data_IF_566521705896
#
_entry.id   IF_566521705896
#
_cell.length_a   1.000
_cell.length_b   1.000
_cell.length_c   1.000
_cell.angle_alpha   90.00
_cell.angle_beta   90.00
_cell.angle_gamma   90.00
#
_symmetry.space_group_name_H-M   'P 1'
#
loop_
_entity.id
_entity.type
_entity.pdbx_description
1 polymer ?
#
# COMPACT_ATOMS: atom_id res chain seq x y z
N UNK A 1 -7.17 36.93 18.18
CA UNK A 1 -6.17 36.10 18.44
C UNK A 1 -5.55 35.35 17.43
N UNK A 2 -4.76 35.35 16.36
CA UNK A 2 -4.33 34.88 15.28
C UNK A 2 -4.27 33.27 15.50
N UNK A 3 -4.66 32.37 14.65
CA UNK A 3 -4.34 30.98 14.89
C UNK A 3 -3.18 31.38 13.66
N UNK A 4 -2.02 30.68 13.11
CA UNK A 4 -1.29 30.94 12.15
C UNK A 4 -1.48 29.33 11.31
N UNK A 5 -1.81 29.41 10.10
CA UNK A 5 -2.15 29.01 9.43
C UNK A 5 -1.33 27.26 8.87
N UNK A 6 -2.04 26.39 8.75
CA UNK A 6 -0.91 25.48 8.62
C UNK A 6 0.29 25.23 7.58
N UNK A 7 1.52 25.08 7.94
CA UNK A 7 2.38 24.91 7.32
C UNK A 7 2.02 24.09 5.67
N UNK A 8 1.85 24.62 4.68
CA UNK A 8 1.71 23.82 3.27
C UNK A 8 2.70 23.37 3.14
N UNK A 9 2.78 22.28 2.50
CA UNK A 9 3.77 21.26 2.24
C UNK A 9 4.18 21.91 0.91
N UNK A 10 5.57 21.48 1.02
CA UNK A 10 6.76 22.41 -0.17
C UNK A 10 6.72 21.68 -1.64
N UNK A 11 5.76 21.90 -2.20
CA UNK A 11 5.45 21.95 -3.80
C UNK A 11 7.44 21.87 -4.11
N UNK A 12 7.14 20.74 -4.72
CA UNK A 12 8.80 20.52 -5.26
C UNK A 12 8.59 20.78 -6.62
N UNK A 13 10.18 21.41 -7.43
CA UNK A 13 10.37 21.71 -8.52
C UNK A 13 10.05 20.33 -9.24
N UNK A 14 9.34 20.66 -10.72
CA UNK A 14 9.39 19.53 -11.48
C UNK A 14 10.95 19.27 -11.77
N UNK A 15 10.48 17.71 -12.03
CA UNK A 15 11.93 16.67 -12.06
C UNK A 15 12.87 16.35 -11.29
N UNK A 16 13.12 16.94 -9.97
CA UNK A 16 13.51 16.29 -9.25
C UNK A 16 12.87 15.55 -8.23
N UNK A 17 13.65 14.25 -8.32
CA UNK A 17 13.43 13.15 -7.53
C UNK A 17 13.56 13.13 -6.09
N UNK A 18 12.50 12.84 -4.96
CA UNK A 18 12.55 13.22 -3.88
C UNK A 18 12.94 11.86 -3.00
N UNK A 19 14.01 12.03 -1.79
CA UNK A 19 14.30 10.95 -1.71
C UNK A 19 13.37 9.96 -0.51
N UNK A 20 13.18 8.56 -0.41
CA UNK A 20 12.37 7.70 0.14
C UNK A 20 13.43 6.61 0.69
N UNK A 21 12.75 6.11 1.62
CA UNK A 21 13.62 5.03 2.39
C UNK A 21 12.46 3.88 2.41
N UNK A 22 12.81 2.61 2.49
CA UNK A 22 11.97 1.66 2.55
C UNK A 22 11.69 1.75 4.51
N UNK A 23 10.39 1.28 4.59
CA UNK A 23 9.38 1.44 5.63
C UNK A 23 9.09 2.85 5.94
N UNK A 24 9.04 4.18 5.20
CA UNK A 24 8.56 5.19 5.42
C UNK A 24 7.06 5.32 4.49
N UNK A 25 6.39 6.24 4.92
CA UNK A 25 5.19 6.52 4.30
C UNK A 25 5.37 7.96 3.38
N UNK A 26 5.52 8.35 2.50
CA UNK A 26 5.61 9.58 1.93
C UNK A 26 4.08 10.26 1.03
N UNK A 27 3.68 11.34 1.35
CA UNK A 27 2.80 11.85 1.51
C UNK A 27 3.03 12.75 -0.19
N UNK A 28 2.95 12.77 -1.07
CA UNK A 28 2.97 13.10 -2.39
C UNK A 28 1.50 14.34 -3.18
N UNK A 29 1.95 15.48 -3.75
CA UNK A 29 0.98 16.06 -4.15
C UNK A 29 1.35 16.30 -5.96
N UNK A 30 0.09 15.77 -6.34
CA UNK A 30 0.40 15.81 -7.57
C UNK A 30 -0.44 17.53 -8.31
N UNK A 31 0.61 18.61 -8.58
CA UNK A 31 0.26 19.82 -8.79
C UNK A 31 -0.71 19.77 -9.95
N UNK A 32 -0.11 19.19 -11.12
CA UNK A 32 -1.13 19.34 -12.91
C UNK A 32 -0.67 17.90 -13.50
N UNK A 33 -1.14 17.92 -14.57
CA UNK A 33 -0.95 16.99 -15.90
C UNK A 33 0.40 16.79 -16.35
N UNK A 34 0.88 17.52 -16.13
CA UNK A 34 2.55 18.04 -16.53
C UNK A 34 3.81 17.73 -15.75
N UNK A 35 3.24 17.27 -14.33
CA UNK A 35 4.68 16.80 -12.97
C UNK A 35 3.84 15.25 -12.76
N UNK A 36 4.92 14.04 -13.18
CA UNK A 36 5.47 13.47 -12.96
C UNK A 36 6.04 13.14 -11.17
N UNK A 37 4.98 13.07 -9.97
CA UNK A 37 5.34 12.54 -8.74
C UNK A 37 6.97 11.81 -9.39
N UNK A 38 7.85 12.04 -8.50
CA UNK A 38 9.31 11.24 -8.46
C UNK A 38 10.06 11.06 -7.01
N UNK A 39 10.00 9.83 -7.15
CA UNK A 39 10.92 9.26 -5.41
C UNK A 39 12.05 9.00 -5.80
N UNK A 40 12.76 8.69 -4.78
CA UNK A 40 14.31 8.33 -5.31
C UNK A 40 14.58 7.68 -4.24
N UNK A 41 14.58 6.12 -4.60
CA UNK A 41 14.84 4.85 -3.42
C UNK A 41 16.47 4.38 -3.70
N UNK A 42 17.66 4.24 -2.46
CA UNK A 42 18.05 3.65 -2.90
C UNK A 42 18.36 2.10 -1.83
N UNK A 43 18.57 1.14 -2.95
CA UNK A 43 18.15 0.08 -1.97
C UNK A 43 19.29 -0.19 -1.12
N UNK A 44 19.20 -0.78 -0.28
CA UNK A 44 19.89 -1.35 1.11
C UNK A 44 20.49 -2.67 1.00
N UNK A 45 19.41 -3.47 0.63
CA UNK A 45 19.24 -5.03 0.36
C UNK A 45 18.61 -5.47 -0.91
N UNK A 46 18.68 -6.63 -0.97
CA UNK A 46 18.69 -7.51 -2.17
C UNK A 46 16.76 -8.44 -2.04
N UNK A 47 16.37 -7.58 -0.84
CA UNK A 47 14.98 -7.85 -0.21
C UNK A 47 14.04 -7.68 -1.05
N UNK A 48 13.10 -7.94 -1.69
CA UNK A 48 11.42 -7.81 -2.00
C UNK A 48 10.99 -6.68 -1.11
N UNK A 49 10.47 -5.51 -2.32
CA UNK A 49 10.01 -4.20 -1.75
C UNK A 49 8.37 -4.41 -2.49
N UNK A 50 7.87 -4.18 -1.07
CA UNK A 50 6.26 -3.96 -1.73
C UNK A 50 6.10 -2.12 -1.68
N UNK A 51 5.72 -1.82 -2.86
CA UNK A 51 5.22 -0.75 -2.89
C UNK A 51 3.72 -0.27 -3.03
N UNK A 52 3.41 0.67 -2.27
CA UNK A 52 1.60 0.77 -2.53
C UNK A 52 1.61 2.26 -2.63
N UNK A 53 0.73 2.67 -3.89
CA UNK A 53 0.40 4.36 -3.59
C UNK A 53 -1.15 4.47 -3.83
N UNK A 54 -1.50 5.23 -2.70
CA UNK A 54 -3.03 4.95 -2.42
C UNK A 54 -3.62 6.54 -3.05
N UNK A 55 -4.00 7.03 -3.70
CA UNK A 55 -4.86 8.55 -4.43
C UNK A 55 -5.68 8.56 -2.32
N UNK A 56 -5.78 10.00 -2.62
CA UNK A 56 -6.58 10.65 -1.30
C UNK A 56 -8.00 11.24 -2.21
N UNK A 57 -8.16 11.10 -3.71
CA UNK A 57 -9.36 11.17 -3.99
C UNK A 57 -9.73 10.11 -4.54
N UNK A 58 -10.99 9.67 -4.52
CA UNK A 58 -11.81 8.59 -5.37
C UNK A 58 -11.92 8.51 -6.41
N UNK A 59 -11.91 9.76 -7.82
CA UNK A 59 -12.03 10.12 -8.74
C UNK A 59 -10.22 10.17 -9.44
N UNK A 60 -9.28 10.03 -8.13
CA UNK A 60 -7.99 10.15 -8.99
C UNK A 60 -7.31 8.67 -9.70
N UNK A 61 -6.83 8.33 -10.62
CA UNK A 61 -6.56 7.29 -11.51
C UNK A 61 -5.49 7.00 -11.32
N UNK A 62 -4.14 6.35 -10.91
CA UNK A 62 -2.81 6.24 -10.42
C UNK A 62 -2.13 5.67 -11.52
N UNK A 63 -1.08 6.08 -12.09
CA UNK A 63 -0.40 5.18 -12.76
C UNK A 63 1.16 5.09 -11.91
N UNK A 64 1.57 4.02 -11.38
CA UNK A 64 2.97 3.84 -10.79
C UNK A 64 3.61 3.00 -11.31
N UNK A 65 4.90 3.78 -12.11
CA UNK A 65 6.44 2.89 -12.42
C UNK A 65 7.53 2.61 -11.76
N UNK A 66 7.83 1.75 -11.89
CA UNK A 66 9.58 1.68 -11.14
C UNK A 66 10.38 1.77 -12.36
N UNK A 67 11.55 2.74 -11.98
CA UNK A 67 12.38 3.09 -13.16
C UNK A 67 13.90 2.71 -12.28
N UNK A 68 14.94 1.83 -12.89
CA UNK A 68 16.31 1.85 -12.23
C UNK A 68 16.83 2.87 -12.86
N UNK A 69 18.00 3.57 -12.06
CA UNK A 69 19.05 4.37 -12.52
C UNK A 69 19.95 4.55 -13.67
N UNK A 70 19.53 3.27 -14.70
CA UNK A 70 20.01 3.11 -15.93
C UNK A 70 18.57 3.81 -17.15
N UNK A 71 17.85 3.96 -16.73
CA UNK A 71 16.47 4.30 -17.37
C UNK A 71 15.82 3.04 -17.27
N UNK A 72 16.15 1.92 -17.21
CA UNK A 72 15.08 0.69 -17.20
C UNK A 72 14.28 0.29 -16.27
N UNK A 73 12.59 0.37 -17.40
CA UNK A 73 11.61 0.19 -16.61
C UNK A 73 11.72 -1.20 -16.32
N UNK A 74 11.16 -1.42 -14.92
CA UNK A 74 11.59 -2.70 -13.62
C UNK A 74 9.68 -2.82 -13.86
N UNK A 75 8.77 -2.20 -13.72
CA UNK A 75 7.47 -2.41 -13.21
C UNK A 75 6.77 -1.40 -13.70
N UNK A 76 5.35 -1.22 -14.34
CA UNK A 76 4.61 -0.42 -14.39
C UNK A 76 2.78 -0.74 -14.16
N UNK A 77 2.21 -0.37 -13.21
CA UNK A 77 0.95 -0.54 -12.74
C UNK A 77 -0.23 0.53 -13.07
N UNK A 78 -1.29 -0.03 -13.25
CA UNK A 78 -2.84 0.67 -13.77
C UNK A 78 -3.31 -0.07 -13.94
N UNK A 79 -4.05 -0.22 -12.30
CA UNK A 79 -4.98 -1.48 -11.85
C UNK A 79 -6.76 -0.79 -12.36
N UNK A 80 -6.97 -0.13 -13.40
CA UNK A 80 -7.86 0.45 -14.09
C UNK A 80 -8.83 0.54 -13.85
N UNK A 81 -9.12 1.05 -12.11
CA UNK A 81 -9.80 1.79 -11.14
C UNK A 81 -9.39 2.83 -10.29
N UNK A 82 -10.15 3.86 -10.91
CA UNK A 82 -9.87 5.04 -10.27
C UNK A 82 -10.67 5.01 -8.63
N UNK A 83 -9.61 5.63 -7.63
CA UNK A 83 -9.63 5.91 -6.41
C UNK A 83 -9.20 4.65 -5.21
N UNK A 84 -8.89 3.06 -6.27
CA UNK A 84 -8.04 2.59 -5.29
C UNK A 84 -6.55 2.25 -5.92
N UNK A 85 -5.54 1.64 -4.39
CA UNK A 85 -4.25 1.63 -4.80
C UNK A 85 -3.60 0.74 -5.62
N UNK A 86 -2.30 1.45 -5.97
CA UNK A 86 -1.58 0.82 -7.32
C UNK A 86 -0.43 0.30 -6.11
N UNK A 87 -0.55 -1.23 -6.38
CA UNK A 87 0.05 -1.79 -5.61
C UNK A 87 1.13 -3.12 -6.32
N UNK A 88 2.83 -3.18 -6.03
CA UNK A 88 3.25 -4.08 -6.62
C UNK A 88 4.37 -4.86 -5.84
N UNK A 89 5.19 -5.53 -6.23
CA UNK A 89 6.26 -5.95 -5.29
C UNK A 89 7.46 -6.24 -6.67
N UNK A 90 8.99 -5.44 -6.15
CA UNK A 90 9.87 -5.54 -6.69
C UNK A 90 11.36 -6.45 -6.14
N UNK A 91 11.89 -6.87 -6.65
CA UNK A 91 13.69 -7.28 -5.88
C UNK A 91 14.50 -6.43 -6.56
N UNK A 92 14.67 -5.31 -5.56
CA UNK A 92 16.00 -4.28 -6.42
C UNK A 92 17.75 -4.81 -5.86
N UNK A 93 18.34 -4.44 -6.55
CA UNK A 93 19.67 -4.30 -6.31
C UNK A 93 20.76 -4.17 -5.07
N UNK A 94 21.02 -4.54 -4.09
CA UNK A 94 21.54 -3.55 -3.02
C UNK A 94 22.65 -2.42 -3.56
N UNK A 95 22.22 -1.32 -2.81
CA UNK A 95 23.23 0.23 -3.04
C UNK A 95 22.44 0.48 -4.98
N UNK A 96 22.10 -0.20 -5.91
CA UNK A 96 21.11 0.74 -6.69
C UNK A 96 20.53 1.70 -6.55
N UNK A 97 19.93 2.69 -7.11
CA UNK A 97 18.95 3.45 -7.16
C UNK A 97 18.11 3.48 -7.74
N UNK A 98 16.44 3.74 -7.72
CA UNK A 98 15.39 3.74 -8.20
C UNK A 98 14.70 4.69 -8.46
N UNK A 99 13.86 5.16 -9.15
CA UNK A 99 12.60 6.29 -8.92
C UNK A 99 11.53 5.38 -9.07
N UNK A 100 10.92 5.57 -8.43
CA UNK A 100 8.83 5.68 -8.01
C UNK A 100 8.24 6.42 -8.62
N UNK A 101 7.91 6.48 -9.84
CA UNK A 101 6.97 7.47 -10.77
C UNK A 101 5.73 7.27 -10.45
N UNK A 102 4.94 8.80 -10.05
CA UNK A 102 3.87 8.52 -9.54
C UNK A 102 3.01 9.68 -10.31
N UNK A 103 2.12 8.91 -11.71
CA UNK A 103 1.16 9.33 -12.72
C UNK A 103 -0.15 9.49 -12.11
N UNK A 104 -1.03 10.35 -12.64
CA UNK A 104 -2.64 10.22 -12.83
C UNK A 104 -3.25 10.46 -14.30
N UNK A 105 -4.04 8.92 -14.44
CA UNK A 105 -4.41 9.24 -16.00
C UNK A 105 -5.24 10.11 -16.57
N UNK A 106 -6.01 10.55 -15.60
CA UNK A 106 -6.87 11.49 -16.20
C UNK A 106 -6.65 12.91 -16.19
N UNK A 107 -5.52 13.24 -15.62
CA UNK A 107 -4.64 14.40 -15.87
C UNK A 107 -5.34 15.28 -14.43
N UNK A 108 -6.02 14.78 -13.47
CA UNK A 108 -6.39 15.48 -12.29
C UNK A 108 -5.26 15.84 -11.42
N UNK A 109 -5.52 17.14 -10.32
CA UNK A 109 -4.98 16.99 -9.44
C UNK A 109 -5.51 16.33 -8.27
N UNK A 110 -4.20 15.23 -7.41
CA UNK A 110 -4.99 14.43 -6.52
C UNK A 110 -3.66 14.53 -6.23
N UNK A 111 -4.02 14.30 -4.29
CA UNK A 111 -3.11 13.85 -3.41
C UNK A 111 -3.03 12.58 -3.08
N UNK A 112 -1.46 12.03 -3.08
CA UNK A 112 -1.51 10.73 -2.60
C UNK A 112 0.01 10.56 -1.43
N UNK A 113 -0.86 9.12 -0.98
CA UNK A 113 0.47 8.71 -0.10
C UNK A 113 1.33 7.39 -1.25
N UNK A 114 2.36 7.39 -0.69
CA UNK A 114 3.51 5.83 -1.36
C UNK A 114 3.95 5.66 0.05
N UNK A 115 3.80 4.42 0.35
CA UNK A 115 4.13 3.11 1.22
C UNK A 115 5.32 2.60 0.39
N UNK A 116 6.71 2.33 0.61
CA UNK A 116 7.50 0.98 0.33
C UNK A 116 7.84 0.69 1.67
N UNK A 117 7.80 -0.80 1.20
CA UNK A 117 8.00 -1.75 2.87
C UNK A 117 9.04 -2.73 2.37
N UNK A 118 10.10 -2.75 2.97
CA UNK A 118 11.04 -4.97 2.72
C UNK A 118 9.79 -5.27 3.62
N UNK A 119 9.99 -6.35 2.76
CA UNK A 119 9.00 -7.53 2.94
C UNK A 119 9.50 -9.16 2.81
N UNK A 120 10.95 -8.57 2.49
CA UNK A 120 11.79 -10.19 2.91
C UNK A 120 12.21 -10.16 3.64
N UNK A 121 12.09 -11.99 4.08
CA UNK A 121 12.24 -12.87 5.02
C UNK A 121 13.18 -12.49 6.70
N UNK A 122 13.68 -11.46 6.91
CA UNK A 122 14.48 -10.53 7.96
C UNK A 122 14.10 -9.00 8.07
N UNK A 123 12.90 -8.58 7.27
CA UNK A 123 12.47 -7.13 6.91
C UNK A 123 12.19 -7.08 8.58
N UNK A 124 12.52 -5.88 9.27
CA UNK A 124 11.71 -5.34 10.22
C UNK A 124 10.39 -4.92 10.61
N UNK A 125 10.07 -4.39 9.64
CA UNK A 125 8.56 -4.15 9.12
C UNK A 125 8.22 -5.25 8.94
N UNK A 126 8.12 -6.89 8.74
CA UNK A 126 7.28 -8.12 9.05
C UNK A 126 6.67 -8.21 10.56
N UNK A 127 5.44 -8.08 10.75
CA UNK A 127 5.36 -7.81 12.41
C UNK A 127 4.47 -9.48 12.65
N UNK A 128 3.92 -9.85 11.60
CA UNK A 128 3.15 -11.49 11.22
C UNK A 128 3.10 -11.95 10.03
N UNK A 129 3.08 -13.23 9.63
CA UNK A 129 3.35 -13.43 8.40
C UNK A 129 1.83 -14.95 8.56
N UNK A 130 1.28 -14.72 7.66
CA UNK A 130 0.05 -15.89 7.98
C UNK A 130 -0.62 -16.61 6.43
N UNK A 131 -0.54 -17.70 5.89
CA UNK A 131 -0.35 -18.79 4.97
C UNK A 131 -2.39 -19.58 5.96
N UNK A 132 -3.40 -18.54 5.03
CA UNK A 132 -4.76 -18.72 5.49
C UNK A 132 -5.14 -20.41 4.16
N UNK A 133 -6.40 -21.13 4.78
CA UNK A 133 -7.14 -21.62 3.72
C UNK A 133 -8.49 -21.34 3.95
N UNK A 134 -9.17 -21.22 2.74
CA UNK A 134 -10.51 -20.69 2.65
C UNK A 134 -11.47 -21.95 2.23
N UNK A 135 -12.26 -22.34 2.89
CA UNK A 135 -13.50 -23.60 2.50
C UNK A 135 -14.01 -22.66 1.73
N UNK A 136 -15.00 -23.88 0.83
CA UNK A 136 -16.16 -22.76 -0.37
C UNK A 136 -17.40 -22.30 1.26
N UNK A 137 -17.54 -20.92 0.82
CA UNK A 137 -17.95 -20.27 1.25
C UNK A 137 -17.92 -19.85 2.70
N UNK A 138 -16.38 -19.98 3.01
CA UNK A 138 -15.69 -20.52 4.37
C UNK A 138 -15.53 -18.21 4.69
N UNK A 139 -15.14 -18.09 5.84
CA UNK A 139 -14.74 -17.03 6.19
C UNK A 139 -13.45 -17.53 7.38
N UNK A 140 -12.33 -16.82 7.16
CA UNK A 140 -10.98 -16.88 7.70
C UNK A 140 -11.02 -15.71 8.58
N UNK A 141 -10.81 -16.11 9.89
CA UNK A 141 -10.45 -14.56 10.55
C UNK A 141 -9.09 -14.79 11.79
N UNK A 142 -8.52 -13.61 11.02
CA UNK A 142 -7.38 -12.92 11.92
C UNK A 142 -7.73 -11.79 12.83
N UNK A 143 -6.64 -12.08 14.29
CA UNK A 143 -7.00 -10.93 15.19
C UNK A 143 -5.80 -10.22 15.62
N UNK A 144 -5.65 -9.01 15.21
CA UNK A 144 -4.25 -8.28 15.77
C UNK A 144 -4.56 -7.21 16.90
N UNK A 145 -3.45 -7.07 18.26
CA UNK A 145 -3.29 -5.93 19.20
C UNK A 145 -2.55 -5.09 18.42
N UNK A 146 -3.80 -4.20 18.39
CA UNK A 146 -3.53 -2.83 17.93
C UNK A 146 -2.85 -1.79 18.99
N UNK A 147 -1.83 -1.04 18.80
CA UNK A 147 -1.02 -0.01 19.59
C UNK A 147 -1.82 1.34 18.66
N UNK A 148 -1.74 2.17 19.89
CA UNK A 148 -2.40 3.71 19.48
C UNK A 148 -1.55 4.78 18.63
N UNK A 149 -2.14 5.43 17.00
CA UNK A 149 -0.94 5.77 16.42
C UNK A 149 -0.29 4.83 15.79
N UNK A 150 0.05 3.97 16.15
CA UNK A 150 1.10 2.79 15.03
C UNK A 150 0.19 2.65 14.03
N UNK A 151 0.71 3.18 12.18
CA UNK A 151 0.16 2.87 11.04
C UNK A 151 0.53 1.57 10.91
N UNK A 152 -0.11 0.59 10.25
CA UNK A 152 -0.11 -0.97 10.28
C UNK A 152 -0.97 -1.68 9.04
N UNK A 153 0.27 -1.66 8.04
CA UNK A 153 -0.64 -2.48 6.79
C UNK A 153 -1.09 -3.82 6.92
N UNK A 154 -2.08 -4.31 6.87
CA UNK A 154 -2.35 -5.36 6.16
C UNK A 154 -2.60 -5.69 4.95
N UNK A 155 -1.83 -6.39 4.39
CA UNK A 155 -1.34 -6.77 3.26
C UNK A 155 -2.30 -8.12 2.67
N UNK A 156 -3.01 -8.56 1.56
CA UNK A 156 -3.99 -10.45 1.62
C UNK A 156 -3.36 -10.35 -0.03
N UNK A 157 -2.90 -11.83 -0.53
CA UNK A 157 -2.52 -11.96 -1.50
C UNK A 157 -3.28 -13.37 -1.92
N UNK A 158 -4.41 -14.10 -2.59
CA UNK A 158 -4.67 -14.92 -3.38
C UNK A 158 -3.82 -15.33 -3.68
N UNK A 159 -3.80 -17.00 -3.51
CA UNK A 159 -3.07 -17.96 -4.51
C UNK A 159 -3.78 -18.36 -5.41
N UNK A 160 -3.31 -18.05 -6.80
CA UNK A 160 -3.88 -18.67 -7.97
C UNK A 160 -5.48 -17.49 -8.57
N UNK A 161 -6.96 -17.79 -8.04
CA UNK A 161 -7.61 -17.02 -8.69
C UNK A 161 -8.77 -17.26 -7.63
N UNK A 162 -8.51 -16.71 -6.46
CA UNK A 162 -9.14 -16.14 -5.51
C UNK A 162 -9.64 -14.65 -5.85
N UNK A 163 -10.77 -14.41 -5.68
CA UNK A 163 -11.61 -12.60 -5.05
C UNK A 163 -11.57 -12.68 -3.97
N UNK A 164 -10.26 -12.18 -3.02
CA UNK A 164 -10.54 -12.15 -1.86
C UNK A 164 -10.74 -10.59 -1.37
N UNK A 165 -11.51 -10.19 -0.18
CA UNK A 165 -12.31 -9.21 0.33
C UNK A 165 -11.74 -9.40 1.72
N UNK A 166 -11.24 -8.60 2.40
CA UNK A 166 -11.12 -7.82 3.55
C UNK A 166 -12.06 -7.34 4.49
N UNK A 167 -12.95 -7.78 5.24
CA UNK A 167 -13.22 -6.98 6.32
C UNK A 167 -12.50 -6.54 7.76
N UNK A 168 -12.50 -5.30 8.02
CA UNK A 168 -12.07 -5.16 9.69
C UNK A 168 -12.70 -4.38 10.44
N UNK A 169 -12.95 -5.37 11.72
CA UNK A 169 -14.04 -4.81 13.24
C UNK A 169 -13.15 -4.38 14.06
N UNK A 170 -13.33 -3.39 14.96
CA UNK A 170 -13.22 -3.28 16.50
C UNK A 170 -13.50 -4.33 17.69
N UNK A 171 -12.73 -4.32 18.63
CA UNK A 171 -13.21 -5.41 19.45
C UNK A 171 -14.65 -5.33 20.08
N UNK A 172 -15.03 -4.78 19.68
CA UNK A 172 -16.89 -5.32 19.94
C UNK A 172 -17.53 -5.51 18.72
N UNK A 173 -17.25 -5.80 17.51
CA UNK A 173 -17.88 -5.73 16.22
C UNK A 173 -18.23 -4.88 15.14
N UNK A 174 -18.06 -4.00 16.05
CA UNK A 174 -18.18 -2.59 15.31
C UNK A 174 -17.32 -2.85 14.06
N UNK A 175 -17.70 -2.48 12.80
CA UNK A 175 -16.96 -2.18 11.59
C UNK A 175 -16.26 -1.03 11.41
N UNK A 176 -14.99 -1.06 11.07
CA UNK A 176 -14.00 -0.24 10.86
C UNK A 176 -13.80 0.11 9.35
N UNK A 177 -13.46 -0.81 8.60
CA UNK A 177 -13.18 -0.51 6.89
C UNK A 177 -13.05 -1.92 6.50
N UNK A 178 -13.11 -1.57 4.87
CA UNK A 178 -12.94 -2.89 4.07
C UNK A 178 -12.30 -2.78 2.92
N UNK A 179 -11.33 -3.93 2.20
CA UNK A 179 -11.35 -3.74 1.20
C UNK A 179 -11.65 -5.30 -0.06
N UNK A 180 -11.62 -4.87 -1.38
CA UNK A 180 -11.80 -5.01 -2.53
C UNK A 180 -11.66 -4.58 -3.28
N UNK A 181 -10.12 -4.37 -3.92
CA UNK A 181 -9.02 -3.76 -4.57
C UNK A 181 -8.96 -4.68 -6.42
N UNK A 182 -10.19 -5.10 -6.56
CA UNK A 182 -10.22 -5.12 -8.05
C UNK A 182 -10.97 -6.60 -8.47
N UNK A 183 -10.05 -6.87 -9.46
CA UNK A 183 -10.74 -8.89 -10.16
C UNK A 183 -9.73 -9.71 -9.69
N UNK A 184 -10.27 -10.97 -9.91
CA UNK A 184 -9.36 -11.81 -9.64
C UNK A 184 -8.54 -12.66 -9.20
N UNK A 185 -7.58 -12.16 -8.20
CA UNK A 185 -6.26 -12.92 -8.15
C UNK A 185 -5.65 -11.27 -7.55
N UNK A 186 -6.40 -10.32 -7.66
CA UNK A 186 -5.34 -9.20 -7.12
C UNK A 186 -5.00 -8.92 -5.60
N UNK A 187 -4.16 -7.88 -4.93
CA UNK A 187 -4.08 -8.01 -3.68
C UNK A 187 -4.99 -7.26 -2.96
N UNK A 188 -5.36 -7.59 -1.73
CA UNK A 188 -6.32 -6.72 -0.69
C UNK A 188 -5.34 -5.72 0.01
N UNK A 189 -5.13 -4.76 0.62
CA UNK A 189 -4.68 -3.23 1.48
C UNK A 189 -5.83 -3.01 1.86
N UNK A 190 -5.29 -3.07 3.93
CA UNK A 190 -5.88 -2.11 4.85
C UNK A 190 -4.74 -1.33 5.39
N UNK A 191 -4.98 -0.01 4.90
CA UNK A 191 -3.89 0.74 5.98
C UNK A 191 -4.80 1.14 7.35
N UNK A 192 -3.91 0.58 8.32
CA UNK A 192 -5.07 1.33 9.91
C UNK A 192 -4.37 1.74 10.74
N UNK A 193 -4.78 3.11 11.33
CA UNK A 193 -3.94 3.63 12.06
C UNK A 193 -5.00 3.68 13.66
N UNK A 194 -4.39 2.53 14.66
CA UNK A 194 -5.37 2.66 16.21
C UNK A 194 -5.75 3.89 16.54
N UNK A 195 -7.19 4.22 17.06
CA UNK A 195 -7.27 5.40 17.44
C UNK A 195 -7.06 5.17 19.25
N UNK A 196 -7.01 3.77 19.07
CA UNK A 196 -6.90 2.95 20.97
C UNK A 196 -5.97 2.44 20.64
N UNK A 197 -5.73 1.59 21.88
CA UNK A 197 -5.15 0.17 22.34
C UNK A 197 -5.79 -0.65 22.34
N UNK A 198 -5.73 -1.42 21.62
CA UNK A 198 -7.16 -3.08 21.76
C UNK A 198 -6.93 -3.75 20.24
N UNK A 199 -7.58 -4.83 20.31
CA UNK A 199 -7.59 -5.67 19.74
C UNK A 199 -8.52 -5.51 18.32
N UNK A 200 -8.21 -5.95 17.08
CA UNK A 200 -9.38 -5.30 15.69
C UNK A 200 -9.46 -7.05 15.12
N UNK A 201 -10.13 -7.37 14.51
CA UNK A 201 -10.55 -8.51 13.75
C UNK A 201 -10.43 -7.99 12.36
N UNK A 202 -9.94 -9.33 11.75
CA UNK A 202 -9.89 -9.19 9.98
C UNK A 202 -10.83 -10.39 9.64
N UNK A 203 -12.07 -10.43 8.68
CA UNK A 203 -12.85 -11.41 7.70
C UNK A 203 -11.90 -11.42 6.71
N UNK A 204 -11.86 -12.86 5.90
CA UNK A 204 -11.09 -12.52 5.02
C UNK A 204 -12.16 -13.85 4.19
N UNK A 205 -12.74 -13.24 2.76
CA UNK A 205 -13.52 -14.54 2.57
C UNK A 205 -13.29 -14.56 0.50
N UNK A 206 -13.49 -14.80 -0.05
CA UNK A 206 -13.45 -14.96 -1.84
C UNK A 206 -14.96 -14.41 -2.03
N UNK A 207 -15.25 -13.52 -2.52
CA UNK A 207 -15.97 -12.82 -2.96
C UNK A 207 -17.30 -13.87 -3.60
N UNK A 208 -16.82 -14.47 -5.14
CA UNK A 208 -17.57 -15.83 -5.32
C UNK A 208 -17.92 -17.29 -4.41
N UNK A 209 -17.04 -17.10 -3.22
CA UNK A 209 -17.07 -18.32 -2.16
C UNK A 209 -16.47 -19.73 -2.64
N UNK A 210 -15.68 -19.14 -3.23
CA UNK A 210 -14.64 -20.36 -3.68
C UNK A 210 -13.87 -20.60 -2.76
N UNK A 211 -13.20 -21.65 -2.66
CA UNK A 211 -12.14 -22.01 -1.80
C UNK A 211 -10.95 -22.16 -2.52
N UNK A 212 -9.69 -22.00 -1.51
CA UNK A 212 -7.72 -21.96 -1.79
C UNK A 212 -7.49 -21.26 -0.86
N UNK A 213 -6.41 -21.29 -1.11
CA UNK A 213 -4.87 -20.71 -0.26
C UNK A 213 -4.70 -18.91 -0.51
N UNK A 214 -4.45 -18.20 0.52
CA UNK A 214 -3.80 -17.23 0.32
C UNK A 214 -2.71 -16.77 1.68
N UNK A 215 -2.10 -15.17 1.80
CA UNK A 215 -1.35 -14.90 2.16
C UNK A 215 -1.35 -13.99 2.84
N UNK A 216 -1.34 -13.74 3.90
CA UNK A 216 -1.58 -12.59 4.99
C UNK A 216 -0.47 -11.87 5.41
N UNK A 217 -0.22 -10.81 5.44
CA UNK A 217 1.11 -9.77 6.07
C UNK A 217 1.08 -8.98 6.98
N UNK A 218 1.19 -8.77 8.20
CA UNK A 218 1.26 -7.52 8.67
C UNK A 218 2.33 -7.15 9.18
N UNK A 219 2.72 -5.58 8.69
CA UNK A 219 3.07 -4.57 8.25
C UNK A 219 3.42 -3.24 9.11
N UNK A 220 4.75 -3.45 9.80
CA UNK A 220 4.56 -2.10 10.32
C UNK A 220 4.89 -1.04 9.35
N UNK A 221 4.80 0.12 9.47
CA UNK A 221 5.51 1.52 8.93
C UNK A 221 6.11 2.28 9.47
N UNK A 222 7.43 2.18 9.28
CA UNK A 222 8.17 2.99 10.06
C UNK A 222 7.79 4.63 10.18
N UNK A 223 8.21 5.22 11.24
CA UNK A 223 8.09 6.84 11.38
C UNK A 223 9.39 7.08 11.29
#
# INVERSE_FOLDING_TARGET
QHVPAPVGGSGTAPGVAVPIVAGQIIVGERQNREVTGRYALTATSDNELLVIVSPEDSSSDIVVRIVADDGTLIEEIDGAISGQAETTTFTPQSGRTYTVEVDEYFGSRSAYSIAIIDVGPNSTALLDEVEGELAENGVFTYTWDGVVGQPIIFYLEADGSLDLTIDMFDSGGGYLDYADAGLDGEPELIVYVPATNGQVSFEVRDFSGMSGSFHLWVLAVAE
#
